data_IF_369612890370
#
_entry.id   IF_369612890370
#
_cell.length_a   1.000
_cell.length_b   1.000
_cell.length_c   1.000
_cell.angle_alpha   90.00
_cell.angle_beta   90.00
_cell.angle_gamma   90.00
#
_symmetry.space_group_name_H-M   'P 1'
#
loop_
_entity.id
_entity.type
_entity.pdbx_description
1 polymer ?
#
# COMPACT_ATOMS: atom_id res chain seq x y z
N UNK A 1 -26.95 -8.35 0.55
CA UNK A 1 -27.19 -7.55 -1.06
C UNK A 1 -25.82 -7.88 -1.30
N UNK A 2 -24.70 -7.02 -0.76
CA UNK A 2 -23.82 -7.28 -1.64
C UNK A 2 -22.27 -7.50 -1.86
N UNK A 3 -22.83 -9.00 -1.69
CA UNK A 3 -22.02 -10.17 -3.35
C UNK A 3 -23.51 -10.03 -4.38
N UNK A 4 -24.09 -9.70 -4.43
CA UNK A 4 -24.60 -9.66 -5.54
C UNK A 4 -24.28 -8.51 -6.67
N UNK A 5 -24.42 -7.17 -6.07
CA UNK A 5 -24.33 -6.14 -6.63
C UNK A 5 -23.36 -5.22 -6.03
N UNK A 6 -22.40 -5.57 -5.15
CA UNK A 6 -21.78 -4.41 -4.70
C UNK A 6 -20.51 -4.67 -5.61
N UNK A 7 -20.16 -4.74 -6.86
CA UNK A 7 -18.91 -5.26 -7.33
C UNK A 7 -18.18 -4.26 -8.34
N UNK A 8 -19.17 -3.14 -8.46
CA UNK A 8 -18.40 -1.99 -9.16
C UNK A 8 -17.42 -1.13 -8.32
N UNK A 9 -16.77 -1.62 -6.55
CA UNK A 9 -16.12 -0.26 -5.94
C UNK A 9 -14.64 -0.80 -7.23
N UNK A 10 -14.57 -2.20 -8.19
CA UNK A 10 -13.01 -2.28 -8.54
C UNK A 10 -12.78 -1.51 -10.13
N UNK A 11 -14.30 -0.62 -10.72
CA UNK A 11 -14.38 0.37 -11.45
C UNK A 11 -14.48 1.73 -11.80
N UNK A 12 -14.41 2.07 -9.90
CA UNK A 12 -14.42 3.40 -9.95
C UNK A 12 -13.38 4.33 -10.13
N UNK A 13 -13.58 5.52 -10.49
CA UNK A 13 -12.25 6.07 -11.04
C UNK A 13 -11.74 6.74 -10.08
N UNK A 14 -11.97 6.92 -8.82
CA UNK A 14 -11.55 7.02 -7.75
C UNK A 14 -10.39 6.13 -7.17
N UNK A 15 -10.22 5.05 -7.72
CA UNK A 15 -9.02 4.04 -7.82
C UNK A 15 -7.69 4.41 -7.90
N UNK A 16 -7.03 4.34 -6.96
CA UNK A 16 -5.57 4.93 -7.35
C UNK A 16 -4.85 3.48 -8.08
N UNK A 17 -4.47 3.74 -8.96
CA UNK A 17 -3.66 2.92 -10.18
C UNK A 17 -1.99 3.34 -10.18
N UNK A 18 -1.53 4.41 -9.50
CA UNK A 18 -0.26 4.27 -9.19
C UNK A 18 0.47 4.84 -7.90
N UNK A 19 1.74 4.31 -7.38
CA UNK A 19 2.17 4.79 -6.27
C UNK A 19 2.55 6.41 -5.86
N UNK A 20 2.25 6.67 -4.80
CA UNK A 20 2.07 7.98 -4.05
C UNK A 20 3.54 8.34 -3.47
N UNK A 21 4.01 9.04 -3.10
CA UNK A 21 5.03 9.12 -1.60
C UNK A 21 4.22 10.43 -1.03
N UNK A 22 4.73 10.76 -0.11
CA UNK A 22 4.18 11.96 0.51
C UNK A 22 5.68 13.00 0.39
N UNK A 23 5.65 14.06 -0.30
CA UNK A 23 6.53 15.12 -0.38
C UNK A 23 7.30 15.65 1.73
N UNK A 24 8.28 15.76 1.78
CA UNK A 24 8.75 15.78 3.29
C UNK A 24 8.72 17.64 3.63
N UNK A 25 8.67 18.34 2.43
CA UNK A 25 8.56 20.14 2.86
C UNK A 25 6.98 20.32 2.68
N UNK A 26 6.23 19.99 1.55
CA UNK A 26 5.12 20.37 1.16
C UNK A 26 3.75 19.26 2.14
N UNK A 27 3.88 17.99 2.56
CA UNK A 27 3.42 16.84 3.26
C UNK A 27 2.26 16.62 2.27
N UNK A 28 2.85 16.91 0.66
CA UNK A 28 1.70 16.79 -0.01
C UNK A 28 1.82 15.01 -0.70
N UNK A 29 0.84 14.69 -0.94
CA UNK A 29 0.96 12.76 -1.99
C UNK A 29 0.92 13.74 -3.73
N UNK A 30 2.43 12.92 -3.91
CA UNK A 30 2.76 13.10 -5.56
C UNK A 30 2.80 11.60 -5.46
N UNK A 31 2.25 11.70 -7.18
CA UNK A 31 2.77 10.29 -8.02
C UNK A 31 3.98 9.65 -8.50
N UNK A 32 4.51 8.29 -8.18
CA UNK A 32 5.56 8.22 -8.36
C UNK A 32 5.92 7.16 -9.27
N UNK A 33 6.98 6.65 -9.38
CA UNK A 33 7.21 5.14 -10.40
C UNK A 33 7.78 4.39 -9.52
N UNK A 34 7.06 3.05 -9.60
CA UNK A 34 6.82 1.87 -9.08
C UNK A 34 8.42 1.94 -8.51
N UNK A 35 10.02 2.20 -9.04
CA UNK A 35 11.15 1.95 -8.60
C UNK A 35 11.55 2.69 -7.14
N UNK A 36 11.11 3.98 -7.68
CA UNK A 36 11.31 5.33 -7.16
C UNK A 36 10.11 4.93 -5.33
N UNK A 37 9.34 4.37 -5.46
CA UNK A 37 8.04 3.88 -4.60
C UNK A 37 8.74 3.00 -3.44
N UNK A 38 9.37 1.57 -4.50
CA UNK A 38 9.99 0.96 -3.87
C UNK A 38 11.19 1.31 -3.09
N UNK A 39 12.13 2.26 -3.72
CA UNK A 39 12.96 2.24 -3.10
C UNK A 39 13.09 3.43 -1.65
N UNK A 40 12.02 4.22 -1.21
CA UNK A 40 11.74 5.42 -0.51
C UNK A 40 11.17 4.35 0.63
N UNK A 41 10.31 3.29 0.05
CA UNK A 41 9.53 2.35 1.38
C UNK A 41 10.98 1.26 2.02
N UNK A 42 11.83 1.04 1.67
CA UNK A 42 13.01 0.13 1.43
C UNK A 42 13.70 1.44 2.50
N UNK A 43 14.17 2.53 2.29
CA UNK A 43 14.78 3.53 2.98
C UNK A 43 14.28 3.47 4.35
N UNK A 44 13.04 3.94 4.48
CA UNK A 44 12.16 4.18 5.71
C UNK A 44 12.17 2.86 6.42
N UNK A 45 12.06 1.92 5.88
CA UNK A 45 12.24 0.53 6.67
C UNK A 45 13.67 0.25 7.56
N UNK A 46 14.58 0.45 6.46
CA UNK A 46 16.21 0.23 7.09
C UNK A 46 15.94 1.40 7.66
N UNK A 47 15.52 3.05 8.08
CA UNK A 47 15.95 3.80 8.96
C UNK A 47 15.10 3.17 10.14
N UNK A 48 13.99 2.51 10.28
CA UNK A 48 13.40 1.85 11.02
C UNK A 48 13.67 0.69 11.78
N UNK A 49 14.55 -0.08 11.06
CA UNK A 49 15.04 -1.36 11.70
C UNK A 49 14.97 -1.78 13.15
N UNK A 50 14.26 -2.77 13.66
CA UNK A 50 13.70 -3.54 14.84
C UNK A 50 12.80 -2.58 14.96
N UNK A 51 12.13 -1.66 14.67
CA UNK A 51 10.79 -0.87 15.62
C UNK A 51 9.81 -0.63 13.95
N UNK A 52 9.91 -1.34 13.32
CA UNK A 52 8.84 -2.04 12.32
C UNK A 52 7.90 -2.90 12.24
N UNK A 53 6.67 -2.27 12.17
CA UNK A 53 5.63 -3.72 12.45
C UNK A 53 4.53 -3.58 11.18
N UNK A 54 3.87 -4.86 10.77
CA UNK A 54 3.49 -4.83 9.79
C UNK A 54 1.60 -4.80 10.57
N UNK A 55 0.64 -4.52 10.20
CA UNK A 55 -0.92 -4.63 9.91
C UNK A 55 -1.60 -4.89 8.68
N UNK A 56 -1.91 -5.97 8.69
CA UNK A 56 -2.67 -6.42 7.23
C UNK A 56 -4.16 -6.73 7.68
N UNK A 57 -4.92 -6.38 6.34
CA UNK A 57 -6.19 -6.23 6.34
C UNK A 57 -6.88 -7.38 6.38
N UNK A 58 -7.91 -7.69 6.82
CA UNK A 58 -8.90 -8.96 6.80
C UNK A 58 -9.54 -9.80 5.48
N UNK A 59 -8.73 -9.18 4.55
CA UNK A 59 -9.33 -9.54 3.31
C UNK A 59 -8.28 -9.99 2.49
N UNK A 60 -6.75 -9.91 2.80
CA UNK A 60 -5.65 -10.44 2.16
C UNK A 60 -6.38 -12.39 2.09
N UNK A 61 -5.80 -12.20 0.85
CA UNK A 61 -5.43 -13.99 0.82
C UNK A 61 -4.46 -14.56 2.06
N UNK A 62 -4.57 -16.34 2.18
CA UNK A 62 -3.91 -16.69 3.33
C UNK A 62 -2.42 -16.50 3.24
N UNK A 63 -2.01 -16.73 1.30
CA UNK A 63 -0.79 -16.58 0.85
C UNK A 63 -0.01 -15.39 1.22
N UNK A 64 -0.56 -13.92 0.97
CA UNK A 64 -0.16 -12.84 1.52
C UNK A 64 -0.13 -12.45 2.60
N UNK A 65 -0.73 -13.16 3.43
CA UNK A 65 -1.01 -12.93 4.53
C UNK A 65 0.37 -13.59 5.50
N UNK A 66 0.08 -14.74 5.05
CA UNK A 66 1.21 -15.82 5.30
C UNK A 66 3.18 -14.81 5.08
N UNK A 67 2.69 -14.37 3.29
CA UNK A 67 3.91 -13.76 3.48
C UNK A 67 4.45 -13.04 4.02
N UNK A 68 3.72 -12.23 5.11
CA UNK A 68 4.14 -10.97 5.83
C UNK A 68 4.30 -11.35 7.43
N UNK A 69 3.87 -12.62 7.49
CA UNK A 69 4.59 -13.22 8.74
C UNK A 69 6.06 -13.98 8.25
N UNK A 70 6.81 -14.01 7.42
CA UNK A 70 7.94 -14.58 7.52
C UNK A 70 8.87 -13.90 7.38
#
# INVERSE_FOLDING_TARGET
DKGRFGFRYAQQSDRLTNPLVRDAESGELRVVSWPEALEAAAAGLAGARGRAGVLTGGRLTVEDAYAYSK
#
